data_IF_718890561240
#
_entry.id   IF_718890561240
#
_cell.length_a   1.000
_cell.length_b   1.000
_cell.length_c   1.000
_cell.angle_alpha   90.00
_cell.angle_beta   90.00
_cell.angle_gamma   90.00
#
_symmetry.space_group_name_H-M   'P 1'
#
loop_
_entity.id
_entity.type
_entity.pdbx_description
1 polymer ?
#
# COMPACT_ATOMS: atom_id res chain seq x y z
N UNK A 1 1.18 -4.14 -18.81
CA UNK A 1 2.37 -4.64 -18.07
C UNK A 1 3.23 -4.13 -18.76
N UNK A 2 4.46 -3.73 -18.81
CA UNK A 2 6.09 -3.63 -19.37
C UNK A 2 6.14 -4.53 -20.17
N UNK A 3 6.11 -6.23 -20.20
CA UNK A 3 6.53 -6.98 -20.56
C UNK A 3 5.61 -7.57 -22.04
N UNK A 4 4.32 -6.70 -21.88
CA UNK A 4 3.34 -6.45 -23.09
C UNK A 4 3.79 -5.64 -24.51
N UNK A 5 4.74 -4.90 -23.87
CA UNK A 5 4.66 -3.52 -24.80
C UNK A 5 6.94 -4.19 -25.67
N UNK A 6 6.81 -5.49 -24.82
CA UNK A 6 8.09 -6.28 -25.53
C UNK A 6 7.63 -7.13 -26.61
N UNK A 7 5.86 -7.62 -26.56
CA UNK A 7 5.75 -8.97 -27.58
C UNK A 7 4.94 -8.26 -28.19
N UNK A 8 4.61 -8.96 -29.70
CA UNK A 8 4.11 -8.76 -30.66
C UNK A 8 2.75 -9.53 -30.83
N UNK A 9 1.84 -9.27 -31.97
CA UNK A 9 0.95 -9.71 -32.33
C UNK A 9 -0.26 -10.19 -30.80
N UNK A 10 -0.90 -10.94 -30.67
CA UNK A 10 -1.25 -11.64 -29.60
C UNK A 10 -0.76 -12.42 -28.72
N UNK A 11 0.46 -11.87 -28.91
CA UNK A 11 1.17 -12.60 -27.41
C UNK A 11 1.25 -11.41 -26.61
N UNK A 12 1.12 -9.99 -26.89
CA UNK A 12 0.95 -9.03 -25.85
C UNK A 12 0.28 -9.40 -24.77
N UNK A 13 -1.22 -10.01 -25.39
CA UNK A 13 -1.96 -10.24 -23.83
C UNK A 13 -1.34 -11.37 -23.20
N UNK A 14 -0.31 -12.74 -23.13
CA UNK A 14 0.15 -13.60 -22.78
C UNK A 14 0.04 -13.33 -20.86
N UNK A 15 0.47 -12.22 -21.11
CA UNK A 15 1.34 -12.03 -19.59
C UNK A 15 -0.02 -11.28 -19.22
N UNK A 16 -1.42 -10.48 -19.06
CA UNK A 16 -2.36 -10.46 -18.80
C UNK A 16 -3.34 -11.63 -18.69
N UNK A 17 -3.33 -12.44 -19.56
CA UNK A 17 -4.18 -13.64 -19.26
C UNK A 17 -3.45 -14.19 -18.42
N UNK A 18 -2.27 -14.36 -18.23
CA UNK A 18 -1.48 -15.38 -17.09
C UNK A 18 -1.86 -14.82 -15.58
N UNK A 19 -1.86 -13.06 -15.66
CA UNK A 19 -1.99 -12.24 -14.47
C UNK A 19 -3.39 -13.27 -14.03
N UNK A 20 -4.89 -12.47 -14.86
CA UNK A 20 -5.95 -13.07 -14.57
C UNK A 20 -6.40 -14.24 -14.41
N UNK A 21 -5.69 -15.57 -14.62
CA UNK A 21 -5.45 -16.82 -14.42
C UNK A 21 -5.10 -16.94 -13.17
N UNK A 22 -3.91 -16.42 -12.98
CA UNK A 22 -3.57 -16.72 -11.21
C UNK A 22 -4.36 -16.15 -10.44
N UNK A 23 -5.06 -14.64 -10.91
CA UNK A 23 -6.06 -14.18 -9.74
C UNK A 23 -7.16 -14.92 -9.06
N UNK A 24 -7.46 -15.34 -10.79
CA UNK A 24 -8.74 -16.23 -10.76
C UNK A 24 -8.53 -17.31 -10.02
N UNK A 25 -7.56 -18.05 -9.78
CA UNK A 25 -7.23 -19.19 -8.59
C UNK A 25 -7.18 -18.93 -7.14
N UNK A 26 -6.76 -17.45 -6.94
CA UNK A 26 -6.75 -17.12 -5.80
C UNK A 26 -8.11 -16.41 -5.41
N UNK A 27 -9.05 -15.67 -5.99
CA UNK A 27 -10.23 -15.08 -5.48
C UNK A 27 -11.03 -16.21 -5.37
N UNK A 28 -11.29 -17.47 -6.14
CA UNK A 28 -12.19 -18.75 -5.79
C UNK A 28 -11.85 -19.83 -5.20
N UNK A 29 -10.77 -19.60 -4.15
CA UNK A 29 -10.29 -20.61 -3.28
C UNK A 29 -11.00 -20.46 -2.19
N UNK A 30 -11.29 -21.84 -1.65
CA UNK A 30 -12.33 -21.50 -0.47
C UNK A 30 -12.11 -21.15 0.60
N UNK A 31 -10.54 -21.29 1.37
CA UNK A 31 -9.94 -20.83 1.85
C UNK A 31 -9.64 -19.17 2.10
N UNK A 32 -9.96 -18.34 1.16
CA UNK A 32 -9.59 -17.04 1.07
C UNK A 32 -11.28 -15.99 1.32
N UNK A 33 -12.25 -16.53 1.35
CA UNK A 33 -13.21 -15.91 1.97
C UNK A 33 -13.96 -15.18 0.96
N UNK A 34 -15.17 -14.93 1.09
CA UNK A 34 -15.98 -13.58 0.44
C UNK A 34 -14.85 -12.26 0.81
N UNK A 35 -14.34 -11.73 -0.85
CA UNK A 35 -14.00 -10.77 -1.10
C UNK A 35 -14.75 -9.66 -1.57
N UNK A 36 -15.37 -9.47 -0.40
CA UNK A 36 -15.95 -7.73 -0.74
C UNK A 36 -15.54 -6.26 0.07
N UNK A 37 -14.97 -5.56 -1.28
CA UNK A 37 -15.09 -4.60 -0.44
C UNK A 37 -16.26 -3.74 0.45
N UNK A 38 -16.01 -3.70 1.63
CA UNK A 38 -17.12 -3.06 2.85
C UNK A 38 -17.55 -1.70 1.86
N UNK A 39 -18.44 -1.13 1.93
CA UNK A 39 -18.67 0.44 1.61
C UNK A 39 -18.11 1.31 3.04
N UNK A 40 -17.07 2.10 2.32
CA UNK A 40 -16.38 2.31 3.20
C UNK A 40 -16.78 4.24 3.43
N UNK A 41 -17.17 4.68 4.12
CA UNK A 41 -17.02 6.35 4.25
C UNK A 41 -15.99 6.74 5.07
N UNK A 42 -15.28 7.88 4.04
CA UNK A 42 -14.22 8.79 5.18
C UNK A 42 -14.39 9.59 6.38
N UNK A 43 -13.33 9.39 7.20
CA UNK A 43 -13.59 9.61 8.09
C UNK A 43 -12.39 10.64 8.82
N UNK A 44 -13.28 11.58 9.57
CA UNK A 44 -12.47 13.13 9.63
C UNK A 44 -11.86 12.61 11.09
N UNK A 45 -11.16 12.80 11.75
CA UNK A 45 -10.75 13.06 12.90
C UNK A 45 -10.61 13.74 13.99
N UNK A 46 -10.63 15.01 12.83
CA UNK A 46 -10.58 16.21 13.50
C UNK A 46 -9.63 17.58 12.68
N UNK A 47 -9.76 17.08 11.71
CA UNK A 47 -8.91 17.64 10.42
C UNK A 47 -7.49 16.79 10.57
N UNK A 48 -6.63 17.50 9.38
CA UNK A 48 -5.74 17.21 8.67
C UNK A 48 -4.45 15.91 9.87
N UNK A 49 -4.27 16.84 10.68
CA UNK A 49 -3.36 15.78 11.23
C UNK A 49 -4.01 15.42 12.42
N UNK A 50 -5.20 15.49 13.15
CA UNK A 50 -5.76 14.33 13.25
C UNK A 50 -6.03 12.97 13.21
N UNK A 51 -6.18 13.13 11.39
CA UNK A 51 -6.77 11.97 10.87
C UNK A 51 -5.17 11.46 10.15
N UNK A 52 -4.36 11.81 10.11
CA UNK A 52 -3.01 11.05 10.15
C UNK A 52 -2.53 10.51 11.11
N UNK A 53 -2.72 11.28 12.45
CA UNK A 53 -2.51 10.66 13.87
C UNK A 53 -3.15 9.45 14.09
N UNK A 54 -4.69 9.49 13.46
CA UNK A 54 -5.63 8.37 13.66
C UNK A 54 -5.05 7.22 12.86
N UNK A 55 -5.11 7.59 11.72
CA UNK A 55 -4.23 6.79 10.77
C UNK A 55 -2.84 5.62 10.86
N UNK A 56 -2.26 6.41 11.15
CA UNK A 56 -0.91 5.73 11.76
C UNK A 56 -1.18 5.05 13.33
N UNK A 57 -2.27 5.52 14.36
CA UNK A 57 -2.57 4.37 15.42
C UNK A 57 -3.32 3.43 14.92
N UNK A 58 -4.15 3.82 13.90
CA UNK A 58 -4.71 2.75 13.21
C UNK A 58 -4.48 1.22 12.49
N UNK A 59 -3.09 2.12 12.02
CA UNK A 59 -1.93 0.71 11.86
C UNK A 59 -1.29 0.24 12.10
N UNK A 60 -0.66 0.81 13.49
CA UNK A 60 0.16 0.58 14.35
C UNK A 60 -0.10 -0.36 15.64
N UNK A 61 -2.16 -0.55 15.30
CA UNK A 61 -2.87 -1.39 16.32
C UNK A 61 -3.62 -2.78 15.21
N UNK A 62 -3.40 -2.69 14.06
CA UNK A 62 -3.91 -3.63 13.68
C UNK A 62 -5.28 -3.19 13.12
N UNK A 63 -5.74 -2.26 13.26
CA UNK A 63 -7.31 -1.88 13.01
C UNK A 63 -7.42 -1.33 11.43
N UNK A 64 -7.11 -2.18 10.40
CA UNK A 64 -6.74 -2.21 9.82
C UNK A 64 -8.50 -1.51 9.01
N UNK A 65 -9.97 -1.91 9.46
CA UNK A 65 -10.98 -1.17 8.83
C UNK A 65 -10.55 0.72 9.13
N UNK A 66 -10.10 0.87 10.37
CA UNK A 66 -10.22 2.24 10.51
C UNK A 66 -9.11 3.12 9.84
N UNK A 67 -8.37 2.50 9.69
CA UNK A 67 -6.84 2.80 9.21
C UNK A 67 -7.21 2.90 7.49
N UNK A 68 -7.79 2.20 6.83
CA UNK A 68 -8.81 2.47 5.47
C UNK A 68 -9.55 3.72 5.86
N UNK A 69 -11.05 3.99 6.35
CA UNK A 69 -11.60 5.28 6.62
C UNK A 69 -10.83 6.28 6.97
N UNK A 70 -9.47 6.31 7.46
CA UNK A 70 -8.92 7.80 7.56
C UNK A 70 -8.03 8.05 6.22
N UNK A 71 -7.87 7.18 5.60
CA UNK A 71 -6.67 7.07 4.32
C UNK A 71 -7.72 7.36 3.61
N UNK A 72 -8.81 7.25 3.58
CA UNK A 72 -9.80 7.62 2.83
C UNK A 72 -10.18 8.85 2.69
N UNK A 73 -10.22 9.83 3.73
CA UNK A 73 -10.52 10.84 3.65
C UNK A 73 -9.04 11.59 3.76
N UNK A 74 -8.07 11.41 3.94
CA UNK A 74 -6.98 11.74 3.97
C UNK A 74 -6.73 11.68 2.39
N UNK A 75 -7.21 11.01 1.56
CA UNK A 75 -6.82 11.47 0.44
C UNK A 75 -7.74 12.37 -0.45
N UNK A 76 -8.72 12.36 -0.04
CA UNK A 76 -9.47 13.25 -0.60
C UNK A 76 -9.18 14.61 0.05
N UNK A 77 -8.34 15.14 0.94
CA UNK A 77 -8.00 16.15 1.62
C UNK A 77 -6.85 16.91 1.84
N UNK A 78 -5.65 15.82 1.12
CA UNK A 78 -4.17 16.21 1.25
C UNK A 78 -3.62 16.12 -0.18
N UNK A 79 -2.64 16.09 -0.61
CA UNK A 79 -2.07 15.79 -1.63
C UNK A 79 -2.16 14.12 -1.76
N UNK A 80 -2.31 13.56 -2.93
CA UNK A 80 -2.02 12.10 -3.16
C UNK A 80 -1.04 11.60 -2.64
N UNK A 81 0.62 12.17 -3.08
CA UNK A 81 1.48 11.90 -3.06
C UNK A 81 2.19 11.92 -1.57
N UNK A 82 1.40 12.71 -0.66
CA UNK A 82 1.36 12.84 0.83
C UNK A 82 0.81 11.54 1.37
N UNK A 83 -0.17 11.58 1.22
CA UNK A 83 -1.15 10.30 1.74
C UNK A 83 -0.65 8.78 1.38
N UNK A 84 0.28 8.76 0.11
CA UNK A 84 0.97 8.07 0.07
C UNK A 84 2.62 7.58 0.47
N UNK A 85 2.94 8.86 1.01
CA UNK A 85 3.81 8.72 1.45
C UNK A 85 3.56 9.05 3.46
N UNK A 86 2.50 8.78 3.69
CA UNK A 86 2.22 8.51 4.92
C UNK A 86 1.95 6.85 5.22
N UNK A 87 1.29 6.39 4.17
CA UNK A 87 1.21 4.83 4.14
C UNK A 87 2.50 4.37 3.69
N UNK A 88 3.29 4.72 3.77
CA UNK A 88 4.57 4.18 3.40
C UNK A 88 5.71 4.23 4.23
N UNK A 89 5.58 5.58 5.18
CA UNK A 89 5.95 5.81 6.47
C UNK A 89 5.79 4.27 7.48
N UNK A 90 4.33 3.22 7.45
CA UNK A 90 4.21 2.26 8.16
C UNK A 90 4.87 0.82 7.01
N UNK A 91 4.39 1.04 5.95
CA UNK A 91 4.69 -0.11 5.22
C UNK A 91 6.20 -0.12 5.50
N UNK A 92 7.11 0.33 5.27
CA UNK A 92 8.89 0.67 4.56
C UNK A 92 8.99 -0.01 6.25
N UNK A 93 8.73 0.00 7.17
CA UNK A 93 9.27 -0.80 8.47
C UNK A 93 8.71 -2.17 8.81
N UNK A 94 7.46 -2.51 7.98
CA UNK A 94 7.05 -3.84 8.04
C UNK A 94 7.74 -5.03 7.05
N UNK A 95 8.21 -3.96 6.05
CA UNK A 95 8.50 -4.78 4.79
C UNK A 95 9.56 -5.77 5.29
N UNK A 96 10.26 -5.74 6.31
CA UNK A 96 11.09 -6.68 6.78
C UNK A 96 10.32 -8.48 7.02
N UNK A 97 9.15 -8.78 7.05
CA UNK A 97 8.53 -9.44 7.62
C UNK A 97 8.01 -10.35 6.30
N UNK A 98 7.72 -9.31 5.51
CA UNK A 98 7.05 -9.44 4.11
C UNK A 98 7.04 -8.43 3.18
N UNK A 99 7.65 -8.55 1.83
CA UNK A 99 7.92 -7.59 0.88
C UNK A 99 6.67 -7.27 0.49
N UNK A 100 5.77 -7.79 0.43
CA UNK A 100 3.84 -7.29 -0.06
C UNK A 100 3.56 -5.94 0.73
N UNK A 101 4.18 -5.87 1.77
CA UNK A 101 3.70 -4.47 2.44
C UNK A 101 4.39 -3.60 1.76
N UNK A 102 5.79 -3.53 1.10
CA UNK A 102 6.06 -2.30 -0.12
C UNK A 102 5.62 -2.51 -1.33
N UNK A 103 5.48 -3.76 -2.02
CA UNK A 103 4.81 -4.14 -3.29
C UNK A 103 3.38 -3.64 -3.23
N UNK A 104 2.84 -3.66 -2.54
CA UNK A 104 1.25 -3.50 -3.01
C UNK A 104 0.90 -2.42 -2.89
N UNK A 105 1.29 -1.18 -1.98
CA UNK A 105 1.40 -0.26 -2.19
C UNK A 105 2.00 0.88 -3.31
N UNK A 106 3.22 0.01 -3.54
CA UNK A 106 4.15 0.71 -4.92
C UNK A 106 3.19 0.27 -5.99
N UNK A 107 2.68 -0.72 -6.48
CA UNK A 107 1.80 -1.23 -7.59
C UNK A 107 0.74 -0.63 -7.48
N UNK A 108 0.12 -0.17 -6.49
CA UNK A 108 -1.06 0.40 -6.79
C UNK A 108 -1.36 1.67 -6.87
N UNK A 109 0.09 2.27 -6.67
CA UNK A 109 0.23 3.84 -7.27
C UNK A 109 0.86 3.68 -8.27
N UNK A 110 1.30 2.99 -8.84
CA UNK A 110 1.59 2.84 -10.45
C UNK A 110 0.59 2.74 -11.24
N UNK A 111 -0.28 1.91 -10.95
CA UNK A 111 -1.55 1.41 -11.44
C UNK A 111 -2.49 2.99 -11.30
N UNK A 112 -3.14 3.32 -9.96
CA UNK A 112 -3.42 4.60 -10.46
C UNK A 112 -2.57 5.81 -11.12
N UNK A 113 -1.36 5.92 -11.00
CA UNK A 113 -0.80 6.59 -12.68
C UNK A 113 -0.99 6.58 -14.00
N UNK A 114 -1.72 4.99 -13.82
CA UNK A 114 -1.55 4.55 -15.13
C UNK A 114 -3.11 4.83 -15.44
N UNK A 115 -3.68 4.67 -15.11
CA UNK A 115 -5.45 4.14 -15.22
C UNK A 115 -6.23 5.72 -14.33
N UNK A 116 -5.64 6.41 -13.70
CA UNK A 116 -6.22 7.22 -13.23
C UNK A 116 -6.99 7.43 -11.53
N UNK A 117 -6.90 8.65 -11.01
CA UNK A 117 -7.32 8.62 -9.74
C UNK A 117 -8.68 8.27 -9.25
N UNK A 118 -9.54 7.71 -10.58
CA UNK A 118 -10.99 7.64 -9.90
C UNK A 118 -10.31 6.20 -9.48
N UNK A 119 -9.74 5.12 -10.00
CA UNK A 119 -9.40 3.73 -9.60
C UNK A 119 -8.51 3.37 -8.00
N UNK A 120 -8.71 4.51 -7.38
CA UNK A 120 -8.02 5.02 -6.07
C UNK A 120 -8.52 3.53 -4.99
N UNK A 121 -10.42 3.35 -5.19
CA UNK A 121 -10.52 2.81 -3.94
C UNK A 121 -10.70 1.25 -4.62
N UNK A 122 -10.49 1.50 -5.49
CA UNK A 122 -10.48 -0.40 -5.87
C UNK A 122 -8.81 -0.69 -5.91
N UNK A 123 -7.88 0.61 -6.03
CA UNK A 123 -6.44 -0.18 -6.13
C UNK A 123 -5.66 0.21 -4.91
N UNK A 124 -5.63 1.32 -4.22
CA UNK A 124 -4.99 1.70 -3.01
C UNK A 124 -5.65 1.07 -2.04
N UNK A 125 -7.54 1.12 -1.80
CA UNK A 125 -7.48 0.47 -0.35
C UNK A 125 -7.56 -1.15 0.05
N UNK A 126 -7.35 -1.99 -0.88
CA UNK A 126 -6.53 -2.83 -0.35
C UNK A 126 -5.44 -3.32 -0.20
N UNK A 127 -4.15 -2.44 -0.40
CA UNK A 127 -2.96 -2.26 -0.43
C UNK A 127 -2.87 -1.39 0.82
N UNK A 128 -3.62 -0.47 1.60
CA UNK A 128 -4.04 0.10 2.42
C UNK A 128 -4.57 -0.74 3.86
N UNK A 129 -5.55 -1.58 3.25
CA UNK A 129 -5.65 -3.00 4.88
C UNK A 129 -4.97 -3.28 4.98
N UNK A 130 -3.80 -3.95 3.72
CA UNK A 130 -2.92 -4.95 3.94
C UNK A 130 -1.80 -4.49 4.97
N UNK A 131 -1.48 -3.39 4.74
CA UNK A 131 -0.52 -2.63 5.16
C UNK A 131 -0.81 -2.43 7.10
N UNK A 132 -2.51 -2.40 7.16
CA UNK A 132 -2.44 -1.72 8.36
C UNK A 132 -3.22 -3.26 9.19
N UNK A 133 -3.34 -4.41 8.13
CA UNK A 133 -3.56 -5.53 9.06
C UNK A 133 -3.07 -6.49 10.29
N UNK A 134 -1.79 -6.09 10.42
CA UNK A 134 -0.77 -6.47 11.63
C UNK A 134 -0.28 -5.26 12.51
N UNK A 135 -0.11 -5.53 13.69
CA UNK A 135 0.06 -4.38 14.65
C UNK A 135 1.77 -4.63 14.48
N UNK A 136 2.17 -2.94 14.88
CA UNK A 136 3.64 -3.41 14.71
C UNK A 136 4.83 -3.92 15.77
N UNK A 137 3.48 -4.31 16.82
CA UNK A 137 4.10 -5.14 18.29
C UNK A 137 4.90 -6.10 17.37
N UNK A 138 3.80 -7.01 16.43
CA UNK A 138 4.81 -8.19 15.82
C UNK A 138 5.86 -8.12 15.08
N UNK A 139 6.16 -6.84 14.97
CA UNK A 139 7.63 -6.32 13.74
C UNK A 139 8.87 -6.30 14.66
N UNK A 140 8.39 -5.95 15.92
CA UNK A 140 9.56 -5.85 16.88
C UNK A 140 10.64 -7.48 17.23
N UNK A 141 11.57 -7.22 15.96
CA UNK A 141 12.63 -8.09 16.75
C UNK A 141 13.88 -6.75 17.28
N UNK A 142 13.79 -7.31 18.10
CA UNK A 142 15.11 -5.98 19.00
C UNK A 142 16.19 -5.85 17.96
N UNK A 143 16.19 -7.01 17.63
CA UNK A 143 18.00 -7.09 17.13
C UNK A 143 18.02 -6.76 15.25
N UNK A 144 16.51 -6.53 14.77
CA UNK A 144 16.52 -5.99 13.58
C UNK A 144 16.41 -4.76 12.84
N UNK A 145 15.11 -4.02 13.86
CA UNK A 145 14.89 -2.95 14.03
C UNK A 145 16.06 -1.78 14.08
N UNK A 146 17.19 -1.96 14.86
CA UNK A 146 18.27 -0.99 15.37
C UNK A 146 19.09 -1.00 14.12
N UNK A 147 19.55 -2.37 13.25
CA UNK A 147 20.41 -2.85 12.02
C UNK A 147 20.02 -2.08 10.95
N UNK A 148 18.47 -1.92 10.69
CA UNK A 148 18.05 -1.41 10.07
C UNK A 148 17.80 0.27 9.27
N UNK A 149 17.24 1.05 10.72
CA UNK A 149 17.02 2.07 11.23
C UNK A 149 18.89 2.94 11.30
N UNK A 150 19.51 2.14 11.79
CA UNK A 150 20.85 2.80 11.58
C UNK A 150 21.64 2.41 10.24
N UNK A 151 21.26 1.80 9.37
CA UNK A 151 21.70 1.76 7.94
C UNK A 151 20.85 3.14 7.27
N UNK A 152 19.79 2.95 7.50
CA UNK A 152 19.20 4.09 6.54
C UNK A 152 19.76 5.44 7.32
N UNK A 153 20.06 5.86 8.74
CA UNK A 153 20.48 7.05 9.13
C UNK A 153 22.02 6.86 8.53
N UNK A 154 23.17 5.89 8.57
CA UNK A 154 23.99 5.99 8.18
C UNK A 154 24.44 6.45 6.46
N UNK A 155 23.60 5.77 5.65
CA UNK A 155 23.45 6.08 4.61
C UNK A 155 22.81 7.39 4.00
N UNK A 156 22.48 8.01 4.94
CA UNK A 156 21.58 9.19 4.34
C UNK A 156 20.78 9.33 3.44
N UNK A 157 19.84 8.63 3.28
CA UNK A 157 18.92 7.72 2.04
C UNK A 157 17.70 8.88 1.89
N UNK A 158 17.52 9.76 3.33
CA UNK A 158 16.75 10.67 3.34
C UNK A 158 17.02 12.00 2.56
N UNK A 159 18.72 11.58 2.72
CA UNK A 159 19.01 13.51 2.00
C UNK A 159 19.29 13.28 0.31
N UNK A 160 19.44 12.51 -0.29
CA UNK A 160 19.35 12.44 -1.59
C UNK A 160 18.11 13.00 -2.61
N UNK A 161 18.94 13.88 -3.28
CA UNK A 161 17.68 14.13 -4.19
C UNK A 161 16.95 13.24 -5.34
N UNK A 162 15.79 13.90 -5.38
CA UNK A 162 15.20 12.53 -6.00
C UNK A 162 15.39 12.96 -7.57
N UNK A 163 15.95 12.41 -8.34
CA UNK A 163 16.15 12.61 -9.77
C UNK A 163 14.54 12.83 -10.18
N UNK A 164 14.43 13.69 -10.68
CA UNK A 164 13.08 14.57 -11.32
C UNK A 164 14.12 14.08 -13.18
N UNK A 165 13.48 12.69 -13.89
CA UNK A 165 13.51 12.54 -15.11
C UNK A 165 12.15 13.24 -15.41
#
# INVERSE_FOLDING_TARGET
SKLSHRLEGERRFLPVLQHVALSNKHIHHPEMGPFSLMDFKPIDAGGIEATKAAFLNSCNRGEYNKADHFFLWLWQNIPHIEAFDLLMSVAIPKNILDDHYFIYPAFAWRAIETLGQEHMVNLMRPAVRYVARFPKAHISDPNFVPVYGGAVGELRLQSLPMRTH
#
